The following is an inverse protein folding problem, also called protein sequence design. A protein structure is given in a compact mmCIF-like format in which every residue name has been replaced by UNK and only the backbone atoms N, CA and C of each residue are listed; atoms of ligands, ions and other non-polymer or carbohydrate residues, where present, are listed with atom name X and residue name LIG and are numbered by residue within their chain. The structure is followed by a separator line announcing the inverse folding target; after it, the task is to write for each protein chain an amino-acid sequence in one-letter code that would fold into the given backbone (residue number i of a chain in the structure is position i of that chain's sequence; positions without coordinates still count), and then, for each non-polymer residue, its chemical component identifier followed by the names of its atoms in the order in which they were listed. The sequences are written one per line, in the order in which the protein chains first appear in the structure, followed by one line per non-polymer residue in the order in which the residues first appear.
data_IF_449167534777
#
_entry.id   IF_449167534777
#
_cell.length_a   1.000
_cell.length_b   1.000
_cell.length_c   1.000
_cell.angle_alpha   90.00
_cell.angle_beta   90.00
_cell.angle_gamma   90.00
#
_symmetry.space_group_name_H-M   'P 1'
#
loop_
_entity.id
_entity.type
_entity.pdbx_description
1 polymer ?
#
# COMPACT_ATOMS: atom_id res chain seq x y z
N UNK A 1 8.22 6.99 -35.54
CA UNK A 1 7.53 7.75 -34.66
C UNK A 1 7.43 9.03 -34.26
N UNK A 2 6.18 9.48 -34.38
CA UNK A 2 5.72 11.47 -34.46
C UNK A 2 4.86 11.41 -33.24
N UNK A 3 5.21 12.08 -32.08
CA UNK A 3 4.27 12.36 -31.27
C UNK A 3 3.10 13.21 -31.47
N UNK A 4 1.50 13.05 -31.08
CA UNK A 4 0.46 13.64 -32.10
C UNK A 4 0.16 14.56 -30.51
N UNK A 5 0.29 14.20 -29.22
CA UNK A 5 0.08 15.27 -27.90
C UNK A 5 0.92 14.98 -27.13
N UNK A 6 1.60 16.31 -26.90
CA UNK A 6 2.67 16.00 -25.77
C UNK A 6 2.28 15.12 -23.79
N UNK A 7 0.41 15.91 -23.68
CA UNK A 7 0.30 15.90 -22.59
C UNK A 7 -1.21 15.71 -22.98
N UNK A 8 -1.73 13.88 -22.78
CA UNK A 8 -3.35 13.84 -22.87
C UNK A 8 -3.54 14.15 -21.91
N UNK A 9 -3.27 14.39 -20.66
CA UNK A 9 -4.22 14.51 -19.12
C UNK A 9 -3.16 13.95 -18.07
N UNK A 10 -3.51 14.32 -16.45
CA UNK A 10 -3.14 13.96 -15.83
C UNK A 10 -3.87 11.98 -15.36
N UNK A 11 -2.91 11.21 -14.60
CA UNK A 11 -3.40 10.12 -14.28
C UNK A 11 -3.07 10.60 -12.81
N UNK A 12 -4.01 9.42 -11.91
CA UNK A 12 -3.80 8.94 -10.76
C UNK A 12 -2.77 8.34 -10.27
N UNK A 13 -2.65 8.19 -9.06
CA UNK A 13 -1.59 7.31 -8.62
C UNK A 13 -2.22 5.65 -8.33
N UNK A 14 -3.06 5.81 -8.17
CA UNK A 14 -4.16 4.51 -8.87
C UNK A 14 -4.35 4.43 -9.76
N UNK A 15 -4.45 4.87 -10.84
CA UNK A 15 -4.62 4.40 -12.35
C UNK A 15 -3.67 3.72 -12.90
N UNK A 16 -2.67 4.81 -12.24
CA UNK A 16 -1.23 3.77 -12.58
C UNK A 16 -0.85 2.63 -12.22
N UNK A 17 -0.93 2.58 -10.94
CA UNK A 17 -1.43 1.29 -10.26
C UNK A 17 -2.12 0.19 -10.41
N UNK A 18 -3.17 0.59 -11.03
CA UNK A 18 -4.19 -0.77 -11.75
C UNK A 18 -3.98 -0.91 -13.03
N UNK A 19 -3.31 -0.22 -13.73
CA UNK A 19 -3.14 -0.50 -14.65
C UNK A 19 -1.68 -1.53 -14.57
N UNK A 20 -0.95 -1.30 -14.15
CA UNK A 20 0.51 -2.11 -13.46
C UNK A 20 0.32 -3.66 -12.86
N UNK A 21 -1.11 -3.35 -11.95
CA UNK A 21 -1.54 -4.78 -11.73
C UNK A 21 -2.29 -5.48 -12.84
N UNK A 22 -3.00 -4.77 -13.32
CA UNK A 22 -3.40 -5.82 -14.44
C UNK A 22 -2.78 -6.03 -15.58
N UNK A 23 -1.29 -5.45 -15.74
CA UNK A 23 -0.09 -5.90 -16.62
C UNK A 23 0.64 -7.13 -15.74
N UNK A 24 -0.02 -7.41 -14.63
CA UNK A 24 0.71 -8.61 -14.17
C UNK A 24 1.49 -7.86 -13.48
N UNK A 25 2.21 -7.03 -12.61
CA UNK A 25 2.97 -6.49 -11.62
C UNK A 25 2.17 -6.97 -10.48
N UNK A 26 3.16 -7.38 -9.54
CA UNK A 26 2.66 -8.29 -8.53
C UNK A 26 4.26 -8.07 -7.18
N UNK A 27 3.84 -8.24 -5.71
CA UNK A 27 5.05 -8.00 -4.84
C UNK A 27 5.77 -9.39 -4.98
N UNK A 28 4.42 -10.69 -5.51
CA UNK A 28 4.58 -12.25 -5.36
C UNK A 28 5.75 -12.42 -6.65
N UNK A 29 6.98 -12.96 -6.61
CA UNK A 29 7.96 -13.23 -7.66
C UNK A 29 7.27 -14.49 -8.59
N UNK A 30 6.06 -15.55 -7.72
CA UNK A 30 5.74 -16.53 -8.46
C UNK A 30 4.53 -16.19 -9.34
N UNK A 31 3.72 -14.88 -9.39
CA UNK A 31 2.40 -14.29 -9.75
C UNK A 31 2.81 -13.02 -10.54
N UNK A 32 4.39 -12.60 -11.08
CA UNK A 32 4.67 -11.86 -12.19
C UNK A 32 4.88 -12.58 -13.53
N UNK A 33 4.09 -12.33 -14.04
CA UNK A 33 3.85 -12.58 -15.74
C UNK A 33 4.71 -11.71 -16.01
N UNK A 34 5.50 -12.41 -17.30
CA UNK A 34 6.59 -11.97 -17.89
C UNK A 34 7.07 -10.62 -18.60
N UNK A 35 5.30 -9.98 -18.99
CA UNK A 35 5.99 -8.46 -19.91
C UNK A 35 6.00 -7.40 -19.18
N UNK A 36 6.24 -7.74 -17.56
CA UNK A 36 6.46 -6.31 -16.77
C UNK A 36 8.44 -6.26 -16.72
N UNK A 37 8.55 -4.53 -17.26
CA UNK A 37 9.60 -4.29 -17.83
C UNK A 37 9.78 -3.67 -15.90
N UNK A 38 11.62 -3.81 -15.61
CA UNK A 38 12.46 -3.13 -14.37
C UNK A 38 11.91 -1.73 -14.30
N UNK A 39 11.45 -0.81 -15.08
CA UNK A 39 11.23 0.42 -14.58
C UNK A 39 9.09 0.27 -14.25
N UNK A 40 8.98 -0.61 -14.79
CA UNK A 40 7.34 -0.84 -14.41
C UNK A 40 7.05 -1.23 -13.12
N UNK A 41 7.89 -2.51 -12.63
CA UNK A 41 8.43 -2.56 -11.40
C UNK A 41 8.24 -2.05 -10.12
N UNK A 42 9.61 -1.38 -10.14
CA UNK A 42 9.83 0.20 -9.68
C UNK A 42 9.03 1.07 -8.91
N UNK A 43 8.27 1.04 -10.30
CA UNK A 43 7.09 2.47 -9.99
C UNK A 43 5.61 1.65 -9.21
N UNK A 44 5.50 0.32 -9.75
CA UNK A 44 4.76 -0.43 -8.70
C UNK A 44 4.93 -0.85 -7.64
N UNK A 45 5.91 -0.85 -7.06
CA UNK A 45 6.39 -0.80 -5.81
C UNK A 45 6.56 -0.02 -4.98
N UNK A 46 6.76 0.83 -5.19
CA UNK A 46 6.63 2.69 -4.88
C UNK A 46 5.20 2.75 -4.27
N UNK A 47 4.19 2.20 -5.21
CA UNK A 47 2.79 2.53 -5.61
C UNK A 47 2.13 1.52 -4.42
N UNK A 48 2.65 0.42 -3.99
CA UNK A 48 2.18 -0.52 -2.88
C UNK A 48 2.30 0.41 -2.09
N UNK A 49 3.35 1.12 -1.51
CA UNK A 49 3.72 1.80 0.19
C UNK A 49 3.04 3.26 -0.21
N UNK A 50 2.31 3.51 -1.25
CA UNK A 50 1.72 4.76 -0.64
C UNK A 50 -0.13 4.39 -1.45
N UNK A 51 -0.71 5.55 -0.64
CA UNK A 51 -1.93 5.83 -0.18
C UNK A 51 -3.60 4.87 -1.70
N UNK A 52 -2.22 4.88 -2.75
CA UNK A 52 -2.91 4.29 -3.82
C UNK A 52 -3.22 2.65 -3.82
N UNK A 53 -2.99 2.01 -2.89
CA UNK A 53 -2.66 0.96 -2.91
C UNK A 53 -4.11 -0.11 -2.02
N UNK A 54 -4.72 0.97 -1.23
CA UNK A 54 -6.10 0.61 -1.09
C UNK A 54 -7.19 1.62 -1.27
N UNK A 55 -7.19 2.13 -2.33
CA UNK A 55 -8.17 3.12 -3.26
C UNK A 55 -8.38 1.70 -4.34
N UNK A 56 -9.89 2.75 -4.38
CA UNK A 56 -10.64 1.88 -5.54
C UNK A 56 -11.38 2.55 -6.24
N UNK A 57 -11.57 2.53 -7.77
CA UNK A 57 -12.28 3.25 -8.59
C UNK A 57 -13.31 4.04 -8.03
N UNK A 58 -14.24 3.26 -7.31
CA UNK A 58 -15.82 3.57 -6.59
C UNK A 58 -15.19 4.84 -5.39
N UNK A 59 -14.25 4.76 -4.43
CA UNK A 59 -13.85 5.58 -3.39
C UNK A 59 -13.51 7.01 -4.19
N UNK A 60 -12.76 6.05 -5.62
CA UNK A 60 -12.39 8.08 -5.93
C UNK A 60 -13.57 8.99 -6.80
N UNK A 61 -14.34 7.86 -7.13
CA UNK A 61 -15.18 8.43 -7.75
C UNK A 61 -16.47 9.50 -6.65
N UNK A 62 -16.62 8.63 -5.54
CA UNK A 62 -17.08 9.11 -4.25
C UNK A 62 -16.67 10.77 -4.23
N UNK A 63 -15.42 10.38 -3.75
CA UNK A 63 -14.20 11.67 -3.22
C UNK A 63 -14.56 12.72 -4.51
N UNK A 64 -14.66 12.34 -5.93
CA UNK A 64 -14.83 13.48 -6.95
C UNK A 64 -16.21 13.84 -6.53
N UNK A 65 -17.42 13.03 -6.09
CA UNK A 65 -18.35 13.66 -6.03
C UNK A 65 -18.59 14.96 -4.84
N UNK A 66 -18.68 14.47 -3.69
CA UNK A 66 -18.14 15.10 -2.44
C UNK A 66 -17.49 16.38 -2.39
N UNK A 67 -16.40 16.20 -2.97
CA UNK A 67 -15.65 17.03 -3.09
C UNK A 67 -15.52 18.23 -4.78
N UNK A 68 -16.92 17.84 -5.17
CA UNK A 68 -17.57 19.26 -5.98
C UNK A 68 -17.89 20.46 -5.52
N UNK A 69 -18.01 20.62 -4.15
CA UNK A 69 -18.64 21.52 -3.31
C UNK A 69 -17.46 22.56 -2.64
N UNK A 70 -15.80 21.57 -2.81
CA UNK A 70 -15.18 22.72 -2.70
C UNK A 70 -14.78 23.01 -4.16
N UNK A 71 -14.63 24.62 -4.39
CA UNK A 71 -14.31 24.62 -5.64
C UNK A 71 -12.61 24.86 -6.01
N UNK A 72 -12.59 23.40 -6.04
CA UNK A 72 -10.77 23.26 -6.16
C UNK A 72 -10.48 22.85 -7.42
N UNK A 73 -9.62 23.24 -8.13
CA UNK A 73 -9.04 22.45 -9.29
C UNK A 73 -8.68 21.32 -9.60
N UNK A 74 -8.57 21.08 -11.12
CA UNK A 74 -8.37 19.70 -10.99
C UNK A 74 -7.22 18.98 -10.44
N UNK A 75 -5.93 20.17 -11.18
CA UNK A 75 -4.63 19.49 -10.19
C UNK A 75 -4.68 19.13 -8.61
N UNK A 76 -5.43 20.06 -7.66
CA UNK A 76 -5.48 19.90 -6.50
C UNK A 76 -6.42 18.51 -5.89
N UNK A 77 -7.45 18.59 -7.18
CA UNK A 77 -8.03 17.26 -6.45
C UNK A 77 -6.98 16.00 -6.86
N UNK A 78 -6.25 15.79 -8.10
CA UNK A 78 -5.36 14.89 -8.22
C UNK A 78 -4.39 14.53 -6.97
N UNK A 79 -3.79 15.67 -6.64
CA UNK A 79 -2.84 15.75 -5.48
C UNK A 79 -3.66 15.36 -4.45
N UNK A 80 -4.73 15.46 -3.77
CA UNK A 80 -5.44 15.25 -2.62
C UNK A 80 -5.71 13.86 -3.01
N UNK A 81 -6.42 13.53 -4.04
CA UNK A 81 -6.02 11.78 -3.91
C UNK A 81 -5.20 11.15 -3.87
N UNK A 82 -3.41 11.51 -4.67
CA UNK A 82 -2.66 10.69 -4.88
C UNK A 82 -1.93 10.92 -3.43
N UNK A 83 -1.57 12.17 -2.55
CA UNK A 83 -0.84 11.89 -1.06
C UNK A 83 -1.73 11.79 -0.04
N UNK A 84 -3.31 12.32 -0.36
CA UNK A 84 -4.24 11.59 0.91
C UNK A 84 -3.75 12.77 2.47
N UNK A 85 -3.93 13.92 2.11
CA UNK A 85 -3.59 14.81 3.55
C UNK A 85 -4.54 14.81 4.95
N UNK A 86 -3.76 14.49 5.40
CA UNK A 86 -4.74 14.10 6.70
C UNK A 86 -4.76 15.20 8.10
N UNK A 87 -3.97 16.32 7.48
CA UNK A 87 -4.05 17.71 8.27
C UNK A 87 -4.31 19.04 7.67
N UNK A 88 -4.57 20.07 7.80
CA UNK A 88 -4.37 21.29 7.50
C UNK A 88 -3.53 21.90 6.94
N UNK A 89 -2.35 21.08 7.67
CA UNK A 89 -1.06 21.90 7.47
C UNK A 89 -0.67 21.09 6.02
N UNK A 90 -0.90 19.78 5.39
CA UNK A 90 -0.77 18.97 4.07
C UNK A 90 -1.79 19.73 3.52
N UNK A 91 -3.10 20.11 3.51
CA UNK A 91 -3.68 20.95 3.01
C UNK A 91 -3.71 21.77 2.47
N UNK A 92 -2.92 22.87 3.45
CA UNK A 92 -2.49 24.13 2.90
C UNK A 92 -1.32 24.00 2.17
N UNK A 93 -0.53 23.14 1.82
CA UNK A 93 0.91 22.56 1.13
C UNK A 93 0.34 22.55 -0.24
N UNK A 94 -1.34 21.70 -0.67
CA UNK A 94 -1.49 21.51 -2.09
C UNK A 94 -2.45 22.63 -2.44
N UNK A 95 -3.32 23.87 -1.69
CA UNK A 95 -3.94 24.14 -1.84
C UNK A 95 -3.55 25.50 -2.57
N UNK A 96 -3.47 26.59 -3.98
CA UNK A 96 -3.09 27.76 -3.51
C UNK A 96 -3.61 28.79 -3.21
N UNK A 97 -3.14 29.46 -2.49
CA UNK A 97 -3.63 30.41 -1.61
C UNK A 97 -5.18 30.63 -0.67
N UNK A 98 -4.79 29.67 0.24
CA UNK A 98 -5.90 28.56 0.90
C UNK A 98 -6.63 29.56 1.86
N UNK A 99 -5.88 30.60 2.41
CA UNK A 99 -6.33 31.42 3.27
C UNK A 99 -7.22 32.93 2.91
N UNK A 100 -7.14 32.51 1.54
CA UNK A 100 -8.25 33.57 0.76
C UNK A 100 -9.33 32.84 0.00
N UNK A 101 -9.22 31.87 -0.16
CA UNK A 101 -10.22 31.14 -0.71
C UNK A 101 -10.96 30.22 0.15
N UNK A 102 -10.38 29.58 1.12
CA UNK A 102 -11.73 29.14 1.97
C UNK A 102 -11.56 29.40 3.67
N UNK A 103 -12.58 29.27 4.43
CA UNK A 103 -12.65 29.35 5.23
C UNK A 103 -12.18 28.16 6.18
N UNK A 104 -11.84 28.32 7.55
CA UNK A 104 -10.95 27.63 8.47
C UNK A 104 -11.88 26.17 8.26
N UNK A 105 -13.09 26.38 9.00
CA UNK A 105 -14.07 25.51 8.83
C UNK A 105 -14.35 24.73 7.50
N UNK A 106 -14.11 25.16 6.46
CA UNK A 106 -14.30 24.84 4.80
C UNK A 106 -13.14 23.69 4.66
N UNK A 107 -11.83 24.01 5.27
CA UNK A 107 -10.66 23.37 5.44
C UNK A 107 -10.42 22.13 6.26
N UNK A 108 -11.29 22.11 7.56
CA UNK A 108 -11.36 21.26 8.22
C UNK A 108 -12.27 20.14 7.74
N UNK A 109 -13.24 20.70 7.11
CA UNK A 109 -14.43 19.92 6.05
C UNK A 109 -13.90 19.04 5.17
N UNK A 110 -12.91 20.14 4.39
CA UNK A 110 -12.21 18.97 3.73
C UNK A 110 -10.92 18.16 3.88
N UNK A 111 -10.41 18.00 5.20
CA UNK A 111 -10.01 16.96 5.98
C UNK A 111 -10.62 16.35 6.40
N UNK A 112 -11.79 16.06 7.23
CA UNK A 112 -12.18 15.49 7.02
C UNK A 112 -12.89 14.19 5.86
N UNK A 113 -13.67 14.99 5.19
CA UNK A 113 -13.89 14.22 4.30
C UNK A 113 -13.02 13.21 3.36
N UNK A 114 -11.37 13.51 3.51
CA UNK A 114 -10.42 13.31 2.92
C UNK A 114 -10.21 11.61 4.10
N UNK A 115 -10.11 12.01 5.74
CA UNK A 115 -10.68 11.06 6.34
C UNK A 115 -11.51 9.80 5.77
N UNK A 116 -12.36 10.12 5.85
CA UNK A 116 -13.89 9.16 5.58
C UNK A 116 -13.87 8.89 4.56
N UNK A 117 -13.71 9.55 3.16
CA UNK A 117 -13.59 8.86 2.10
C UNK A 117 -12.49 7.73 1.92
N UNK A 118 -11.49 8.30 1.47
CA UNK A 118 -10.00 8.12 1.39
C UNK A 118 -9.26 6.87 2.58
N UNK A 119 -8.83 5.64 1.81
CA UNK A 119 -8.56 4.86 2.57
C UNK A 119 -7.37 5.03 3.29
N UNK A 120 -6.70 4.67 4.73
CA UNK A 120 -5.74 4.66 5.13
C UNK A 120 -4.45 4.32 4.26
N UNK A 121 -3.33 4.88 4.43
CA UNK A 121 -2.30 4.32 4.60
C UNK A 121 -1.72 2.92 5.05
N UNK A 122 -1.22 2.18 4.09
CA UNK A 122 -1.00 0.48 4.66
C UNK A 122 -0.16 0.34 5.89
N UNK A 123 0.47 1.55 6.51
CA UNK A 123 2.04 1.72 7.77
C UNK A 123 1.18 2.35 8.18
N UNK A 124 0.09 2.60 8.53
CA UNK A 124 -0.88 3.70 9.46
C UNK A 124 -1.29 2.54 10.32
N UNK A 125 -1.61 2.12 11.98
CA UNK A 125 -2.17 1.78 12.46
C UNK A 125 -3.25 2.77 12.70
N UNK A 126 -4.30 2.40 12.35
CA UNK A 126 -5.54 2.72 12.56
C UNK A 126 -5.70 2.94 14.28
N UNK A 127 -6.01 3.74 14.73
CA UNK A 127 -6.39 4.44 16.38
C UNK A 127 -8.14 3.57 15.97
N UNK A 128 -8.78 2.48 15.66
CA UNK A 128 -9.60 2.18 15.63
C UNK A 128 -10.02 0.83 15.39
N UNK A 129 -9.03 -0.34 15.93
CA UNK A 129 -8.91 -1.50 15.92
C UNK A 129 -8.65 -2.09 17.13
N UNK A 130 -9.44 -1.72 18.25
CA UNK A 130 -9.58 -2.72 19.55
C UNK A 130 -11.22 -3.59 19.23
N UNK A 131 -11.27 -4.56 19.36
CA UNK A 131 -12.26 -5.80 19.63
C UNK A 131 -12.84 -6.12 18.11
N UNK A 132 -13.10 -6.93 18.05
CA UNK A 132 -13.02 -8.85 18.50
C UNK A 132 -12.78 -9.57 17.52
N UNK A 133 -11.97 -11.01 17.62
CA UNK A 133 -12.74 -12.07 17.57
C UNK A 133 -12.13 -13.28 18.45
N UNK A 134 -12.55 -13.67 19.58
CA UNK A 134 -12.42 -14.49 20.35
C UNK A 134 -13.31 -15.77 20.16
N UNK A 135 -13.18 -17.06 19.71
CA UNK A 135 -13.48 -18.27 20.44
C UNK A 135 -14.97 -19.24 18.98
N UNK A 136 -13.99 -20.35 19.11
CA UNK A 136 -14.53 -21.60 18.39
C UNK A 136 -14.82 -21.84 17.62
N UNK A 137 -14.10 -23.46 17.50
CA UNK A 137 -13.93 -24.50 17.95
C UNK A 137 -13.95 -26.01 17.39
N UNK A 138 -12.97 -26.79 17.89
CA UNK A 138 -12.82 -28.34 18.15
C UNK A 138 -12.87 -29.16 16.64
N UNK A 139 -11.79 -30.03 16.68
CA UNK A 139 -12.13 -31.40 16.57
C UNK A 139 -11.25 -32.47 15.80
N UNK A 140 -10.65 -33.30 16.88
CA UNK A 140 -10.26 -34.26 17.12
C UNK A 140 -8.74 -35.10 16.84
N UNK A 141 -7.82 -35.40 17.08
CA UNK A 141 -7.34 -36.83 17.26
C UNK A 141 -6.65 -38.21 16.25
N UNK A 142 -5.42 -38.71 15.90
CA UNK A 142 -5.38 -39.70 17.06
C UNK A 142 -3.76 -40.12 16.20
N UNK A 143 -2.11 -40.57 16.26
CA UNK A 143 -2.20 -41.14 17.33
C UNK A 143 -0.82 -41.87 16.69
N UNK A 144 0.46 -42.14 17.59
CA UNK A 144 1.41 -43.01 16.76
C UNK A 144 2.78 -42.74 17.51
N UNK A 145 3.27 -43.35 18.37
CA UNK A 145 4.44 -44.00 18.75
C UNK A 145 5.98 -43.55 18.45
N UNK A 146 7.08 -43.62 19.14
CA UNK A 146 8.37 -43.63 19.58
C UNK A 146 9.45 -43.18 18.77
N UNK A 147 10.51 -42.95 19.71
CA UNK A 147 11.53 -44.19 19.58
C UNK A 147 12.67 -42.94 20.83
N UNK A 148 13.10 -43.91 21.97
CA UNK A 148 14.00 -43.79 22.97
C UNK A 148 15.42 -43.83 21.91
N UNK A 149 16.76 -42.74 22.21
CA UNK A 149 17.83 -42.49 21.30
C UNK A 149 18.25 -41.62 22.38
N UNK A 150 18.79 -41.92 23.12
CA UNK A 150 20.02 -41.73 24.09
C UNK A 150 21.40 -41.75 23.76
N UNK A 151 22.07 -40.69 23.86
CA UNK A 151 23.55 -40.84 23.28
C UNK A 151 24.39 -39.63 24.15
N UNK A 152 25.21 -40.00 24.56
CA UNK A 152 26.17 -39.83 25.47
C UNK A 152 27.65 -38.31 24.72
N UNK A 153 27.59 -37.18 25.39
CA UNK A 153 28.83 -36.30 24.61
C UNK A 153 29.99 -37.19 25.45
N UNK A 154 30.55 -37.37 24.66
CA UNK A 154 32.29 -37.43 25.07
C UNK A 154 33.01 -36.82 24.14
N UNK A 155 33.56 -35.73 24.69
CA UNK A 155 35.10 -35.16 23.65
C UNK A 155 35.96 -36.10 24.44
N UNK A 156 36.81 -36.24 23.86
CA UNK A 156 38.09 -35.53 23.59
C UNK A 156 39.35 -36.30 22.49
N UNK A 157 40.38 -35.95 21.89
CA UNK A 157 41.71 -36.39 21.88
C UNK A 157 41.58 -36.52 19.76
N UNK A 158 42.14 -35.46 19.15
CA UNK A 158 43.45 -35.71 17.74
C UNK A 158 44.51 -36.49 18.45
N UNK A 159 45.35 -37.26 17.03
CA UNK A 159 45.27 -36.27 15.70
C UNK A 159 45.76 -37.34 14.15
N UNK A 160 45.93 -36.49 13.43
CA UNK A 160 45.93 -36.52 12.63
C UNK A 160 46.96 -37.70 11.87
N UNK A 161 46.70 -38.19 10.78
CA UNK A 161 47.63 -39.29 9.74
C UNK A 161 47.07 -39.03 8.30
N UNK A 162 47.56 -38.08 7.48
CA UNK A 162 47.92 -38.00 6.03
C UNK A 162 48.46 -39.61 5.71
N UNK A 163 47.83 -40.67 5.30
CA UNK A 163 48.52 -41.64 4.59
C UNK A 163 48.74 -41.13 2.78
N UNK A 164 49.73 -41.20 2.20
CA UNK A 164 49.77 -41.06 1.20
C UNK A 164 51.26 -41.96 1.10
N UNK A 165 51.14 -42.80 0.00
CA UNK A 165 51.91 -43.84 0.21
C UNK A 165 51.47 -44.90 -0.74
#
# INVERSE_FOLDING_TARGET
MKILEANAGPLTNFEVFDFLRCKGASKDPTRVLVPVTPSEFKVYDYLVESAACNQTRNIINEFLEKSKKFKLAKAEILNIINIRPSSLVEVDSIIEQCDTRFQEEELQELVDLVIEVLPPLPNQPNAAEEVNEDVQGATERMDGEGIKGVNDEKADDEPMTELMG
#
